data_IF_547672457897
#
_entry.id   IF_547672457897
#
_cell.length_a   1.000
_cell.length_b   1.000
_cell.length_c   1.000
_cell.angle_alpha   90.00
_cell.angle_beta   90.00
_cell.angle_gamma   90.00
#
_symmetry.space_group_name_H-M   'P 1'
#
loop_
_entity.id
_entity.type
_entity.pdbx_description
1 polymer ?
#
# COMPACT_ATOMS: atom_id res chain seq x y z
N UNK A 1 11.44 -18.23 19.92
CA UNK A 1 12.04 -17.19 18.88
C UNK A 1 11.25 -17.29 18.09
N UNK A 2 11.01 -15.67 17.87
CA UNK A 2 10.06 -15.57 16.32
C UNK A 2 11.17 -15.84 15.37
N UNK A 3 10.37 -16.55 13.83
CA UNK A 3 11.06 -16.39 13.12
C UNK A 3 11.50 -15.21 12.01
N UNK A 4 12.87 -14.86 11.95
CA UNK A 4 13.28 -14.15 11.26
C UNK A 4 12.09 -13.24 10.31
N UNK A 5 11.45 -12.30 9.74
CA UNK A 5 10.53 -11.79 9.05
C UNK A 5 11.16 -10.55 7.91
N UNK A 6 10.98 -10.68 6.83
CA UNK A 6 10.96 -10.03 5.75
C UNK A 6 9.54 -9.06 5.74
N UNK A 7 9.85 -7.73 5.30
CA UNK A 7 8.41 -7.12 4.71
C UNK A 7 8.48 -6.92 3.80
N UNK A 8 7.81 -7.19 2.20
CA UNK A 8 8.07 -6.98 1.01
C UNK A 8 6.89 -5.35 0.52
N UNK A 9 7.05 -4.51 0.16
CA UNK A 9 5.85 -3.65 -0.23
C UNK A 9 5.23 -4.18 -1.38
N UNK A 10 3.82 -4.45 -1.40
CA UNK A 10 2.98 -4.44 -2.62
C UNK A 10 2.98 -2.94 -3.29
N UNK A 11 3.02 -2.56 -4.11
CA UNK A 11 2.81 -1.43 -4.87
C UNK A 11 2.46 -1.18 -6.22
N UNK A 12 2.46 -0.25 -6.71
CA UNK A 12 1.95 -0.16 -7.94
C UNK A 12 2.84 -0.56 -9.21
N UNK A 13 1.78 -0.77 -10.85
CA UNK A 13 2.42 -0.39 -12.19
C UNK A 13 3.19 -1.52 -12.01
N UNK A 14 4.38 -1.17 -12.50
CA UNK A 14 5.58 -2.09 -13.20
C UNK A 14 6.03 -2.66 -12.38
N UNK A 15 7.07 -2.60 -11.01
CA UNK A 15 7.35 -3.07 -9.94
C UNK A 15 6.39 -4.01 -9.06
N UNK A 16 4.63 -4.11 -9.49
CA UNK A 16 3.85 -4.57 -8.89
C UNK A 16 4.13 -5.82 -9.74
N UNK A 17 3.76 -5.84 -10.69
CA UNK A 17 3.85 -6.67 -11.77
C UNK A 17 5.13 -7.57 -12.10
N UNK A 18 6.16 -7.00 -11.34
CA UNK A 18 7.44 -7.73 -11.48
C UNK A 18 7.61 -8.62 -10.09
N UNK A 19 6.35 -7.83 -8.43
CA UNK A 19 6.40 -8.68 -7.49
C UNK A 19 5.51 -10.28 -7.53
N UNK A 20 4.81 -10.24 -8.46
CA UNK A 20 4.06 -11.46 -8.57
C UNK A 20 4.70 -12.19 -9.33
N UNK A 21 5.94 -12.50 -9.99
CA UNK A 21 6.40 -13.17 -10.92
C UNK A 21 8.18 -13.42 -9.63
N UNK A 22 8.91 -12.55 -9.31
CA UNK A 22 9.80 -12.59 -8.09
C UNK A 22 9.21 -13.21 -6.81
N UNK A 23 8.60 -12.38 -6.33
CA UNK A 23 8.11 -12.93 -5.21
C UNK A 23 8.39 -13.99 -4.55
N UNK A 24 7.15 -15.01 -5.23
CA UNK A 24 7.23 -16.60 -5.29
C UNK A 24 8.88 -17.11 -4.97
N UNK A 25 9.38 -16.70 -6.07
CA UNK A 25 11.08 -17.09 -5.97
C UNK A 25 12.13 -16.81 -5.18
N UNK A 26 11.40 -15.87 -4.53
CA UNK A 26 12.12 -15.18 -3.15
C UNK A 26 11.96 -16.37 -2.01
N UNK A 27 10.30 -15.85 -1.51
CA UNK A 27 10.03 -16.97 -0.54
C UNK A 27 10.42 -18.16 -0.87
N UNK A 28 10.89 -19.23 -2.21
CA UNK A 28 11.22 -20.63 -1.86
C UNK A 28 12.89 -20.42 -1.58
N UNK A 29 13.32 -19.75 -1.86
CA UNK A 29 14.79 -19.55 -1.20
C UNK A 29 14.72 -19.25 -0.16
N UNK A 30 13.93 -18.13 0.99
CA UNK A 30 14.06 -17.60 2.00
C UNK A 30 13.62 -18.69 3.10
N UNK A 31 12.79 -19.42 2.45
CA UNK A 31 11.97 -20.83 3.29
C UNK A 31 13.14 -22.17 3.78
N UNK A 32 14.42 -22.19 3.19
CA UNK A 32 15.15 -22.73 3.21
C UNK A 32 16.77 -22.24 4.64
N UNK A 33 16.17 -20.97 4.57
CA UNK A 33 16.78 -20.04 5.90
C UNK A 33 15.90 -20.12 7.53
N UNK A 34 14.47 -20.61 6.91
CA UNK A 34 13.53 -20.19 8.09
C UNK A 34 13.03 -18.71 8.02
N UNK A 35 13.27 -17.95 6.89
CA UNK A 35 13.01 -16.83 7.10
C UNK A 35 11.80 -16.42 5.79
N UNK A 36 10.67 -15.48 6.88
CA UNK A 36 9.13 -15.55 6.48
C UNK A 36 9.34 -14.10 5.54
N UNK A 37 8.65 -14.19 4.12
CA UNK A 37 8.19 -13.27 3.48
C UNK A 37 7.13 -12.58 3.51
N UNK A 38 6.87 -11.82 4.10
CA UNK A 38 5.24 -11.91 3.75
C UNK A 38 4.99 -9.46 3.02
N UNK A 39 3.87 -10.15 2.77
CA UNK A 39 3.00 -8.71 1.71
C UNK A 39 3.14 -7.85 2.89
N UNK A 40 3.04 -6.55 2.70
CA UNK A 40 2.51 -5.02 2.97
C UNK A 40 2.27 -4.20 2.12
N UNK A 41 0.73 -3.39 1.86
CA UNK A 41 0.00 -3.24 0.89
C UNK A 41 0.45 -1.75 1.05
N UNK A 42 1.29 -0.70 0.16
CA UNK A 42 1.31 0.07 0.33
C UNK A 42 0.80 1.25 -1.21
N UNK A 43 0.14 0.43 -1.51
CA UNK A 43 -0.33 0.56 -3.24
C UNK A 43 -1.06 2.14 -3.26
N UNK A 44 -1.42 2.83 -3.97
CA UNK A 44 -1.69 3.80 -4.15
C UNK A 44 -3.50 3.81 -3.51
N UNK A 45 -4.06 2.28 -4.39
CA UNK A 45 -5.15 2.09 -4.07
C UNK A 45 -5.51 1.30 -2.47
N UNK A 46 -4.11 0.99 -1.92
CA UNK A 46 -4.25 0.37 -0.28
C UNK A 46 -4.35 1.51 0.40
N UNK A 47 -3.96 2.66 0.17
CA UNK A 47 -3.74 3.71 0.82
C UNK A 47 -5.03 4.77 1.07
N UNK A 48 -6.04 4.77 -0.13
CA UNK A 48 -7.23 5.42 -0.95
C UNK A 48 -7.92 4.71 -0.05
N UNK A 49 -7.65 3.19 0.27
CA UNK A 49 -9.15 2.72 1.10
C UNK A 49 -8.77 2.48 2.51
N UNK A 50 -7.47 2.59 3.06
CA UNK A 50 -7.18 2.80 4.58
C UNK A 50 -7.66 4.23 4.75
N UNK A 51 -7.51 5.58 4.06
CA UNK A 51 -8.32 6.74 4.51
C UNK A 51 -9.52 6.24 4.52
N UNK A 52 -10.24 5.89 3.87
CA UNK A 52 -11.86 5.67 3.91
C UNK A 52 -11.90 4.51 5.38
N UNK A 53 -11.15 4.15 5.89
CA UNK A 53 -11.15 3.03 6.92
C UNK A 53 -11.92 1.47 6.40
N UNK A 54 -11.35 1.42 5.08
CA UNK A 54 -11.66 0.04 4.39
C UNK A 54 -10.93 -1.34 4.13
N UNK A 55 -9.67 -0.42 4.45
CA UNK A 55 -8.26 -1.10 4.69
C UNK A 55 -7.48 -0.84 5.97
N UNK A 56 -6.70 -1.56 6.15
CA UNK A 56 -5.89 -1.64 7.05
C UNK A 56 -4.87 -0.41 6.66
N UNK A 57 -4.35 0.62 7.27
CA UNK A 57 -3.04 1.31 7.57
C UNK A 57 -1.92 0.80 7.29
N UNK A 58 -1.30 -0.08 6.34
CA UNK A 58 -0.36 -0.90 6.49
C UNK A 58 1.10 0.17 6.09
N UNK A 59 0.96 1.11 5.68
CA UNK A 59 1.86 2.28 6.13
C UNK A 59 2.42 3.10 7.09
N UNK A 60 0.71 3.52 7.79
CA UNK A 60 1.36 3.35 9.85
C UNK A 60 2.05 2.47 10.25
N UNK A 61 1.40 1.02 10.39
CA UNK A 61 2.17 -0.23 11.16
C UNK A 61 3.90 -0.03 10.04
N UNK A 62 3.70 0.20 8.79
CA UNK A 62 5.45 -0.30 8.33
C UNK A 62 6.51 1.48 9.41
N UNK A 63 5.78 2.54 9.32
CA UNK A 63 6.13 3.83 10.23
C UNK A 63 6.97 3.14 11.63
N UNK A 64 5.99 2.10 12.25
CA UNK A 64 6.49 1.78 13.27
C UNK A 64 7.21 1.01 13.52
N UNK A 65 7.58 -0.41 12.25
CA UNK A 65 8.77 -1.47 11.93
C UNK A 65 9.47 -0.67 11.44
N UNK A 66 10.23 0.51 11.20
CA UNK A 66 11.55 1.03 10.53
C UNK A 66 11.76 1.82 11.85
N UNK A 67 11.48 1.80 12.80
CA UNK A 67 11.96 2.31 13.97
C UNK A 67 12.36 0.81 14.94
N UNK A 68 11.96 -0.27 15.31
CA UNK A 68 12.52 -1.41 15.53
C UNK A 68 13.68 -1.94 14.78
N UNK A 69 14.90 -2.44 15.39
CA UNK A 69 15.65 -2.99 15.87
C UNK A 69 16.25 -4.16 14.66
N UNK A 70 15.52 -4.81 14.64
CA UNK A 70 14.78 -5.96 13.47
C UNK A 70 13.90 -5.79 12.71
N UNK A 71 13.50 -4.32 12.49
CA UNK A 71 12.71 -3.68 11.34
C UNK A 71 13.60 -4.18 10.13
N UNK A 72 12.81 -4.68 9.41
CA UNK A 72 13.64 -5.62 7.69
C UNK A 72 12.42 -4.99 6.65
N UNK A 73 12.37 -3.99 6.19
CA UNK A 73 11.91 -4.18 4.72
C UNK A 73 12.54 -3.99 3.66
N UNK A 74 12.08 -4.97 2.60
CA UNK A 74 12.20 -4.51 0.87
C UNK A 74 11.48 -3.63 0.53
N UNK A 75 11.66 -2.01 0.46
CA UNK A 75 10.60 -1.46 -0.09
C UNK A 75 11.18 -1.13 -1.72
N UNK A 76 10.08 -1.21 -2.57
CA UNK A 76 9.60 -1.04 -3.93
C UNK A 76 9.52 0.35 -4.47
N UNK A 77 9.62 0.80 -5.47
CA UNK A 77 9.02 2.17 -5.95
C UNK A 77 7.17 1.81 -5.99
N UNK A 78 7.11 3.15 -5.12
CA UNK A 78 5.55 2.95 -5.35
C UNK A 78 5.22 4.55 -5.90
N UNK A 79 3.90 4.99 -6.56
CA UNK A 79 3.40 6.07 -7.29
C UNK A 79 3.65 7.35 -5.81
N UNK A 80 3.85 8.06 -5.80
CA UNK A 80 3.44 9.54 -5.57
C UNK A 80 2.63 10.17 -6.32
N UNK A 81 1.35 10.08 -6.07
CA UNK A 81 -0.14 10.03 -6.83
C UNK A 81 0.08 11.82 -7.44
N UNK A 82 -0.04 12.27 -8.45
CA UNK A 82 -0.39 13.53 -9.41
C UNK A 82 -2.27 13.24 -8.80
N UNK A 83 -2.68 14.97 -8.73
CA UNK A 83 -4.53 14.83 -8.80
C UNK A 83 -4.83 14.06 -10.13
N UNK A 84 -4.45 13.68 -11.20
CA UNK A 84 -4.98 13.35 -12.22
C UNK A 84 -4.65 11.73 -11.32
N UNK A 85 -3.67 11.07 -11.04
CA UNK A 85 -3.55 9.21 -10.58
C UNK A 85 -4.88 9.20 -9.45
N UNK A 86 -4.87 10.25 -8.84
CA UNK A 86 -5.82 10.05 -7.11
C UNK A 86 -7.39 9.65 -8.01
N UNK A 87 -7.41 10.66 -8.88
CA UNK A 87 -8.91 10.26 -9.61
C UNK A 87 -8.88 9.67 -10.47
N UNK A 88 -7.97 8.69 -10.62
CA UNK A 88 -8.54 7.57 -11.76
C UNK A 88 -8.34 6.64 -11.06
N UNK A 89 -7.51 6.55 -9.91
CA UNK A 89 -7.67 5.58 -8.75
C UNK A 89 -9.12 5.44 -8.09
N UNK A 90 -9.64 6.21 -7.64
CA UNK A 90 -10.75 6.68 -6.76
C UNK A 90 -11.88 6.29 -7.64
N UNK A 91 -11.68 6.40 -9.06
CA UNK A 91 -12.60 5.60 -10.34
C UNK A 91 -12.82 4.52 -10.48
N UNK A 92 -11.34 4.02 -10.39
CA UNK A 92 -11.20 2.48 -10.64
C UNK A 92 -11.66 1.73 -9.47
N UNK A 93 -11.82 2.57 -8.01
CA UNK A 93 -12.27 1.46 -7.19
C UNK A 93 -13.30 1.85 -7.04
N UNK A 94 -14.06 2.98 -7.63
CA UNK A 94 -15.56 3.22 -7.24
C UNK A 94 -16.32 1.76 -8.22
N UNK A 95 -15.52 1.89 -9.47
CA UNK A 95 -16.26 0.69 -10.38
C UNK A 95 -16.01 -0.63 -9.88
N UNK A 96 -15.18 -0.72 -8.99
CA UNK A 96 -15.06 -2.01 -8.43
C UNK A 96 -16.16 -2.14 -7.06
N UNK A 97 -16.95 -1.04 -6.82
CA UNK A 97 -18.07 -0.59 -5.96
C UNK A 97 -17.93 -0.32 -4.63
N UNK A 98 -16.58 0.31 -4.09
CA UNK A 98 -16.44 0.71 -2.91
C UNK A 98 -17.19 2.39 -3.38
N UNK A 99 -17.86 2.23 -1.48
CA UNK A 99 -18.29 3.69 -1.72
C UNK A 99 -17.36 4.29 -0.95
N UNK A 100 -16.79 5.17 -2.24
CA UNK A 100 -15.79 6.20 -1.55
C UNK A 100 -15.85 7.86 -2.09
N UNK A 101 -15.78 8.78 -1.65
CA UNK A 101 -16.42 10.01 -2.24
C UNK A 101 -15.42 10.20 -3.39
N UNK A 102 -15.47 11.35 -4.30
CA UNK A 102 -14.88 11.93 -5.13
C UNK A 102 -13.27 12.94 -4.67
N UNK A 103 -12.83 13.48 -5.13
CA UNK A 103 -11.69 14.40 -4.39
C UNK A 103 -12.40 15.53 -5.10
N UNK A 104 -12.56 16.39 -4.00
CA UNK A 104 -13.15 17.51 -4.51
C UNK A 104 -11.58 18.64 -5.12
N UNK A 105 -11.67 18.68 -6.02
CA UNK A 105 -10.29 19.83 -6.47
C UNK A 105 -10.34 20.97 -5.70
N UNK A 106 -11.59 21.70 -5.72
CA UNK A 106 -12.14 23.14 -5.41
C UNK A 106 -13.34 22.91 -4.14
N UNK A 107 -12.73 22.47 -2.82
CA UNK A 107 -14.18 22.28 -2.15
C UNK A 107 -14.70 23.43 -1.93
N UNK A 108 -15.79 23.37 -1.58
CA UNK A 108 -17.08 24.37 -1.42
C UNK A 108 -17.39 24.58 -0.22
N UNK A 109 -16.82 23.44 0.61
CA UNK A 109 -18.02 23.11 2.05
C UNK A 109 -16.97 22.30 2.96
N UNK A 110 -17.28 22.41 4.61
CA UNK A 110 -16.67 21.91 5.49
C UNK A 110 -16.20 20.10 4.92
N UNK A 111 -17.58 19.73 4.73
CA UNK A 111 -17.17 18.23 4.26
C UNK A 111 -16.32 17.96 3.46
N UNK A 112 -17.05 18.51 1.95
CA UNK A 112 -15.45 18.76 0.99
C UNK A 112 -13.95 18.89 1.41
N UNK A 113 -14.06 19.98 2.27
CA UNK A 113 -12.58 20.38 2.72
C UNK A 113 -12.20 19.07 4.20
N UNK A 114 -12.77 18.40 4.54
CA UNK A 114 -12.43 16.87 5.38
C UNK A 114 -12.07 15.91 4.40
N UNK A 115 -12.83 15.74 2.93
CA UNK A 115 -12.45 14.84 2.12
C UNK A 115 -11.06 15.24 1.99
N UNK A 116 -10.60 16.42 1.22
CA UNK A 116 -9.43 17.13 0.46
C UNK A 116 -8.07 16.87 1.56
N UNK A 117 -8.62 17.08 2.78
CA UNK A 117 -7.36 17.06 4.08
C UNK A 117 -6.58 15.55 3.97
#
# INVERSE_FOLDING_TARGET
MSLPKIIWSKIDEAPALATYSLLPIVNAFTKAAGVSVVESDISLAGRVLASQGLAEDELSKLGEVVLQPDGNVIKLPNISASVGQLKDCIAELQDQGYDIPNYPEEPANAEEEAIQA
#
